data_IF_464627047069
#
_entry.id   IF_464627047069
#
_cell.length_a   1.000
_cell.length_b   1.000
_cell.length_c   1.000
_cell.angle_alpha   90.00
_cell.angle_beta   90.00
_cell.angle_gamma   90.00
#
_symmetry.space_group_name_H-M   'P 1'
#
loop_
_entity.id
_entity.type
_entity.pdbx_description
1 polymer ?
#
# COMPACT_ATOMS: atom_id res chain seq x y z
N UNK A 1 -15.87 6.43 -9.56
CA UNK A 1 -14.95 6.52 -10.06
C UNK A 1 -14.18 5.56 -9.68
N UNK A 2 -13.67 4.28 -10.42
CA UNK A 2 -12.65 3.23 -10.64
C UNK A 2 -12.47 2.40 -11.46
N UNK A 3 -11.58 2.66 -12.16
CA UNK A 3 -11.12 1.77 -13.06
C UNK A 3 -9.50 2.37 -13.80
N UNK A 4 -8.78 1.54 -12.96
CA UNK A 4 -7.79 0.85 -14.52
C UNK A 4 -7.95 -0.56 -13.93
N UNK A 5 -8.30 -1.08 -15.36
CA UNK A 5 -8.09 -2.08 -16.11
C UNK A 5 -7.29 -2.22 -16.67
N UNK A 6 -6.40 -3.05 -16.49
CA UNK A 6 -5.01 -3.28 -17.64
C UNK A 6 -4.04 -4.24 -16.79
N UNK A 7 -4.73 -5.84 -17.07
CA UNK A 7 -4.17 -6.67 -16.22
C UNK A 7 -2.35 -6.94 -15.59
N UNK A 8 -2.50 -5.73 -15.11
CA UNK A 8 -1.39 -5.69 -14.33
C UNK A 8 -0.88 -4.85 -12.80
N UNK A 9 -1.53 -6.02 -12.03
CA UNK A 9 -2.31 -4.92 -10.63
C UNK A 9 -2.21 -5.72 -9.29
N UNK A 10 -1.75 -6.56 -9.11
CA UNK A 10 -1.77 -7.59 -8.19
C UNK A 10 -0.98 -7.45 -7.16
N UNK A 11 0.67 -6.92 -7.40
CA UNK A 11 1.57 -6.75 -6.72
C UNK A 11 1.04 -5.47 -5.76
N UNK A 12 0.51 -4.24 -5.86
CA UNK A 12 0.03 -2.87 -5.35
C UNK A 12 -1.38 -3.73 -4.35
N UNK A 13 -2.06 -4.66 -4.91
CA UNK A 13 -3.17 -4.95 -3.97
C UNK A 13 -3.17 -5.57 -2.53
N UNK A 14 -1.79 -7.21 -3.08
CA UNK A 14 -1.34 -7.36 -2.09
C UNK A 14 -0.55 -6.95 -1.27
N UNK A 15 0.44 -6.36 -1.40
CA UNK A 15 0.96 -4.81 -0.85
C UNK A 15 -0.01 -4.16 0.37
N UNK A 16 -0.81 -3.69 0.09
CA UNK A 16 -1.95 -3.12 0.43
C UNK A 16 -2.88 -3.50 1.43
N UNK A 17 -3.09 -5.09 1.00
CA UNK A 17 -3.48 -6.08 2.10
C UNK A 17 -2.64 -6.13 3.37
N UNK A 18 -1.40 -6.57 2.99
CA UNK A 18 -0.32 -6.91 3.83
C UNK A 18 -0.18 -5.67 4.64
N UNK A 19 -0.03 -4.64 4.65
CA UNK A 19 0.07 -3.63 5.13
C UNK A 19 -0.95 -3.18 5.88
N UNK A 20 -2.38 -3.18 5.47
CA UNK A 20 -3.41 -2.96 6.19
C UNK A 20 -3.88 -4.37 7.53
N UNK A 21 -3.05 -5.42 7.24
CA UNK A 21 -3.32 -6.15 8.46
C UNK A 21 -2.31 -6.45 9.62
N UNK A 22 -0.87 -5.21 9.33
CA UNK A 22 -0.12 -5.12 10.06
C UNK A 22 -0.19 -3.48 11.08
N UNK A 23 -1.64 -2.99 10.37
CA UNK A 23 -1.97 -1.83 10.70
C UNK A 23 -1.29 -0.66 10.46
N UNK A 24 -0.87 -0.82 8.93
CA UNK A 24 0.18 0.11 8.26
C UNK A 24 -1.24 0.71 7.25
N UNK A 25 -0.41 1.84 6.27
CA UNK A 25 -1.14 2.78 5.39
C UNK A 25 0.06 2.51 4.35
N UNK A 26 -0.27 2.31 2.46
CA UNK A 26 0.28 3.03 1.48
C UNK A 26 -0.38 4.15 0.93
N UNK A 27 0.47 5.11 0.70
CA UNK A 27 0.47 5.75 -0.29
C UNK A 27 1.28 6.14 -1.83
N UNK A 28 0.77 6.36 -2.84
CA UNK A 28 1.03 6.59 -3.64
C UNK A 28 1.59 7.77 -4.63
N UNK A 29 2.36 8.56 -5.08
CA UNK A 29 2.39 9.76 -5.53
C UNK A 29 3.39 9.73 -6.74
N UNK A 30 2.63 10.07 -7.85
CA UNK A 30 3.45 9.72 -9.20
C UNK A 30 2.86 10.67 -10.26
N UNK A 31 3.61 11.25 -11.05
CA UNK A 31 3.46 12.28 -12.11
C UNK A 31 4.20 11.47 -13.51
N UNK A 32 2.87 11.86 -14.90
CA UNK A 32 3.86 11.24 -16.10
C UNK A 32 4.94 12.06 -16.62
N UNK A 33 5.89 11.29 -16.89
CA UNK A 33 7.13 12.05 -17.02
C UNK A 33 8.11 12.42 -15.75
N UNK A 34 7.98 11.98 -15.26
CA UNK A 34 8.56 11.58 -13.45
C UNK A 34 8.53 10.24 -12.71
N UNK A 35 9.08 10.28 -11.83
CA UNK A 35 9.56 9.07 -11.11
C UNK A 35 8.18 8.99 -10.08
N UNK A 36 8.00 7.41 -9.67
CA UNK A 36 6.82 7.21 -8.38
C UNK A 36 7.33 7.13 -7.74
N UNK A 37 6.65 7.86 -6.73
CA UNK A 37 6.88 7.57 -5.29
C UNK A 37 6.23 6.77 -4.20
N UNK A 38 6.58 5.71 -3.81
CA UNK A 38 5.30 5.00 -2.56
C UNK A 38 6.05 5.15 -1.26
N UNK A 39 4.92 5.35 -0.70
CA UNK A 39 5.14 5.66 0.89
C UNK A 39 4.72 4.20 1.34
N UNK A 40 5.22 3.85 2.45
CA UNK A 40 4.63 2.38 3.44
C UNK A 40 5.25 3.26 4.64
N UNK A 41 3.71 3.43 5.71
CA UNK A 41 3.61 3.88 6.95
C UNK A 41 3.20 3.19 8.11
N UNK A 42 4.19 2.09 9.00
CA UNK A 42 3.73 0.73 9.79
C UNK A 42 3.98 0.96 11.34
N UNK A 43 3.27 0.90 12.26
CA UNK A 43 3.40 0.75 13.64
C UNK A 43 4.66 0.75 13.61
N UNK A 44 5.81 1.78 14.62
CA UNK A 44 7.14 1.07 14.96
C UNK A 44 6.94 -0.25 16.27
N UNK A 45 5.84 0.08 16.93
CA UNK A 45 5.84 -1.21 17.69
C UNK A 45 4.30 -1.97 16.89
N UNK A 46 4.97 -3.31 17.59
CA UNK A 46 3.53 -4.64 17.22
C UNK A 46 2.54 -4.37 17.86
N UNK A 47 1.37 -3.93 17.61
CA UNK A 47 0.17 -4.09 18.45
C UNK A 47 -0.33 -5.15 19.08
N UNK A 48 -0.56 -4.85 20.88
CA UNK A 48 -0.42 -6.21 21.87
C UNK A 48 -1.31 -7.50 20.76
N UNK A 49 -0.53 -8.40 21.01
CA UNK A 49 -1.29 -9.56 20.84
C UNK A 49 -2.35 -10.23 21.64
N UNK A 50 -3.94 -10.15 21.23
CA UNK A 50 -4.97 -10.48 22.22
C UNK A 50 -4.30 -11.61 22.80
N UNK A 51 -5.03 -11.80 24.06
CA UNK A 51 -5.08 -12.95 25.25
C UNK A 51 -5.90 -14.47 24.89
#
# INVERSE_FOLDING_TARGET
MKKFGGETGIGLSICADIIAEHGGEIKVESKEGEFTRVVVELPAIAPPRPN
#
